data_IF_742798551838
#
_entry.id   IF_742798551838
#
_cell.length_a   1.000
_cell.length_b   1.000
_cell.length_c   1.000
_cell.angle_alpha   90.00
_cell.angle_beta   90.00
_cell.angle_gamma   90.00
#
_symmetry.space_group_name_H-M   'P 1'
#
loop_
_entity.id
_entity.type
_entity.pdbx_description
1 polymer ?
#
# COMPACT_ATOMS: atom_id res chain seq x y z
N UNK A 1 6.69 -93.55 50.43
CA UNK A 1 6.49 -92.46 50.05
C UNK A 1 7.84 -92.35 49.14
N UNK A 2 7.70 -92.40 47.74
CA UNK A 2 8.53 -92.27 47.12
C UNK A 2 8.52 -91.35 46.00
N UNK A 3 9.55 -89.97 46.37
CA UNK A 3 10.08 -88.22 45.65
C UNK A 3 10.38 -89.23 44.52
N UNK A 4 9.93 -88.58 43.12
CA UNK A 4 10.57 -88.27 41.94
C UNK A 4 11.12 -87.41 41.72
N UNK A 5 12.36 -87.55 42.00
CA UNK A 5 13.21 -85.91 41.14
C UNK A 5 12.85 -86.06 39.46
N UNK A 6 11.91 -84.80 39.03
CA UNK A 6 12.44 -84.43 37.70
C UNK A 6 13.58 -84.16 36.97
N UNK A 7 14.46 -84.58 36.37
CA UNK A 7 15.54 -83.97 35.98
C UNK A 7 15.56 -82.97 34.88
N UNK A 8 14.94 -81.88 34.49
CA UNK A 8 14.89 -81.14 33.71
C UNK A 8 16.53 -80.93 33.16
N UNK A 9 16.35 -81.61 31.44
CA UNK A 9 17.26 -81.33 30.97
C UNK A 9 17.50 -79.87 30.51
N UNK A 10 19.10 -78.99 30.89
CA UNK A 10 18.85 -78.28 30.37
C UNK A 10 19.30 -78.48 28.59
N UNK A 11 18.48 -77.76 27.94
CA UNK A 11 18.90 -77.86 26.34
C UNK A 11 20.30 -77.02 26.23
N UNK A 12 21.02 -77.65 25.58
CA UNK A 12 22.46 -77.09 25.14
C UNK A 12 22.53 -75.41 24.28
N UNK A 13 22.65 -74.70 25.06
CA UNK A 13 22.68 -73.55 24.05
C UNK A 13 23.93 -73.52 22.91
N UNK A 14 23.55 -73.97 21.85
CA UNK A 14 24.22 -74.36 20.45
C UNK A 14 24.15 -72.73 20.32
N UNK A 15 25.79 -72.22 20.15
CA UNK A 15 26.51 -70.88 20.01
C UNK A 15 26.32 -70.58 18.63
N UNK A 16 26.16 -69.56 18.15
CA UNK A 16 26.28 -69.43 16.67
C UNK A 16 27.76 -69.21 15.86
N UNK A 17 27.02 -69.49 14.58
CA UNK A 17 28.54 -69.75 14.15
C UNK A 17 29.15 -68.60 13.45
N UNK A 18 30.37 -68.50 13.30
CA UNK A 18 31.02 -67.19 12.83
C UNK A 18 30.51 -67.16 10.93
N UNK A 19 30.30 -67.84 10.76
CA UNK A 19 29.17 -67.49 9.00
C UNK A 19 27.83 -67.19 9.32
N UNK A 20 27.07 -67.19 9.69
CA UNK A 20 25.85 -66.74 11.10
C UNK A 20 25.65 -65.47 11.14
N UNK A 21 27.13 -65.16 12.01
CA UNK A 21 27.38 -63.76 12.27
C UNK A 21 27.17 -63.18 11.02
N UNK A 22 28.26 -63.24 10.23
CA UNK A 22 28.54 -62.29 9.37
C UNK A 22 27.22 -62.42 7.98
N UNK A 23 26.13 -63.42 7.75
CA UNK A 23 25.16 -62.89 7.01
C UNK A 23 24.07 -62.68 7.98
N UNK A 24 24.25 -62.55 8.93
CA UNK A 24 23.18 -61.81 9.99
C UNK A 24 23.63 -60.03 9.44
N UNK A 25 25.00 -59.52 9.96
CA UNK A 25 25.19 -58.40 9.86
C UNK A 25 25.61 -57.66 8.58
N UNK A 26 25.78 -58.61 7.74
CA UNK A 26 25.70 -58.25 5.81
C UNK A 26 23.91 -57.93 5.67
N UNK A 27 23.08 -58.78 6.22
CA UNK A 27 21.19 -58.78 5.71
C UNK A 27 21.09 -56.80 6.56
N UNK A 28 21.55 -57.03 7.72
CA UNK A 28 21.28 -55.72 8.95
C UNK A 28 21.75 -54.48 8.20
N UNK A 29 23.09 -54.63 7.27
CA UNK A 29 24.13 -53.72 6.97
C UNK A 29 22.91 -53.51 5.75
N UNK A 30 22.51 -54.24 4.84
CA UNK A 30 21.34 -54.04 3.66
C UNK A 30 19.72 -53.14 4.07
N UNK A 31 19.62 -53.88 4.76
CA UNK A 31 17.97 -53.43 5.78
C UNK A 31 18.06 -52.17 6.31
N UNK A 32 19.26 -51.75 6.96
CA UNK A 32 19.25 -50.37 7.67
C UNK A 32 19.56 -49.35 6.36
N UNK A 33 20.59 -49.86 5.31
CA UNK A 33 20.95 -48.87 4.57
C UNK A 33 19.56 -48.58 3.69
N UNK A 34 18.94 -49.46 3.36
CA UNK A 34 17.69 -49.23 2.72
C UNK A 34 16.87 -48.25 3.22
N UNK A 35 16.58 -48.76 4.68
CA UNK A 35 15.92 -47.86 5.45
C UNK A 35 16.23 -46.77 5.46
N UNK A 36 17.69 -45.56 5.43
CA UNK A 36 18.09 -45.09 5.78
C UNK A 36 17.76 -44.40 4.31
N UNK A 37 17.79 -45.06 2.96
CA UNK A 37 17.45 -44.45 1.87
C UNK A 37 16.13 -44.36 1.56
N UNK A 38 15.16 -44.77 2.64
CA UNK A 38 13.49 -44.34 2.30
C UNK A 38 13.47 -43.03 3.21
N UNK A 39 14.31 -42.80 4.28
CA UNK A 39 13.71 -42.23 5.29
C UNK A 39 14.21 -40.78 4.82
N UNK A 40 15.82 -40.99 4.24
CA UNK A 40 16.04 -38.95 3.86
C UNK A 40 15.43 -38.72 2.94
N UNK A 41 15.03 -39.10 1.79
CA UNK A 41 13.73 -38.37 0.98
C UNK A 41 12.25 -37.83 2.03
N UNK A 42 11.75 -38.73 2.89
CA UNK A 42 10.92 -38.22 3.86
C UNK A 42 11.52 -37.14 4.62
N UNK A 43 12.53 -36.89 5.30
CA UNK A 43 12.95 -35.41 6.00
C UNK A 43 12.88 -34.86 5.26
N UNK A 44 13.58 -35.01 3.97
CA UNK A 44 13.82 -33.47 3.70
C UNK A 44 11.90 -32.94 3.01
N UNK A 45 11.01 -33.99 2.63
CA UNK A 45 9.43 -33.40 2.67
C UNK A 45 8.57 -33.01 4.11
N UNK A 46 9.14 -33.69 5.12
CA UNK A 46 8.44 -33.08 6.47
C UNK A 46 8.99 -31.94 7.05
N UNK A 47 10.20 -31.39 6.53
CA UNK A 47 10.68 -30.46 6.89
C UNK A 47 10.17 -28.82 5.89
N UNK A 48 9.84 -29.26 4.76
CA UNK A 48 8.75 -28.82 3.30
C UNK A 48 7.69 -28.47 3.39
N UNK A 49 7.40 -28.92 4.15
CA UNK A 49 5.62 -28.86 4.23
C UNK A 49 5.41 -27.90 4.98
N UNK A 50 6.06 -27.94 6.56
CA UNK A 50 5.29 -26.45 7.22
C UNK A 50 5.63 -25.86 6.53
N UNK A 51 6.62 -25.04 6.12
CA UNK A 51 7.47 -23.90 5.37
C UNK A 51 6.63 -23.59 4.19
N UNK A 52 5.97 -24.38 3.58
CA UNK A 52 5.54 -24.06 2.13
C UNK A 52 4.16 -23.32 2.81
N UNK A 53 3.34 -24.45 4.18
CA UNK A 53 2.15 -23.80 4.24
C UNK A 53 2.14 -22.44 4.90
N UNK A 54 2.99 -22.33 5.97
CA UNK A 54 3.52 -21.00 6.22
C UNK A 54 3.90 -19.55 5.20
N UNK A 55 4.40 -20.12 3.85
CA UNK A 55 4.63 -19.23 3.04
C UNK A 55 3.38 -18.68 2.38
N UNK A 56 2.66 -19.89 2.21
CA UNK A 56 1.47 -19.70 1.93
C UNK A 56 0.48 -19.07 2.92
N UNK A 57 0.63 -18.86 3.95
CA UNK A 57 -0.19 -17.87 5.28
C UNK A 57 0.29 -16.80 5.09
N UNK A 58 1.81 -16.07 4.63
CA UNK A 58 2.33 -15.06 4.91
C UNK A 58 1.74 -14.33 3.28
N UNK A 59 1.85 -14.90 1.99
CA UNK A 59 0.82 -14.40 1.00
C UNK A 59 -0.42 -14.20 0.99
N UNK A 60 -1.11 -15.62 1.75
CA UNK A 60 -2.54 -14.83 2.54
C UNK A 60 -2.46 -13.25 2.80
N UNK A 61 -1.62 -13.54 4.18
CA UNK A 61 -1.74 -12.21 4.78
C UNK A 61 -1.49 -10.71 3.88
N UNK A 62 -0.92 -11.16 3.15
CA UNK A 62 0.45 -9.93 2.36
C UNK A 62 -1.11 -9.04 1.28
N UNK A 63 -1.72 -10.65 1.01
CA UNK A 63 -3.07 -10.15 -0.45
C UNK A 63 -4.19 -9.48 0.15
N UNK A 64 -4.54 -10.33 1.30
CA UNK A 64 -5.74 -9.86 2.61
C UNK A 64 -5.68 -8.35 2.45
N UNK A 65 -4.41 -7.92 3.79
CA UNK A 65 -4.30 -6.43 3.88
C UNK A 65 -4.31 -5.54 2.95
N UNK A 66 -3.51 -5.63 1.61
CA UNK A 66 -3.20 -4.62 0.57
C UNK A 66 -4.44 -4.54 -0.08
N UNK A 67 -5.26 -5.71 -0.53
CA UNK A 67 -6.71 -5.70 -1.67
C UNK A 67 -7.70 -4.96 -0.86
N UNK A 68 -7.73 -5.25 0.99
CA UNK A 68 -8.68 -4.53 1.66
C UNK A 68 -8.67 -2.87 1.58
N UNK A 69 -7.50 -2.87 1.73
CA UNK A 69 -6.99 -0.98 1.27
C UNK A 69 -7.11 -0.32 0.27
N UNK A 70 -6.60 -1.47 -0.50
CA UNK A 70 -6.98 -0.82 -2.06
C UNK A 70 -8.27 -0.77 -2.88
N UNK A 71 -9.53 -1.96 -2.14
CA UNK A 71 -10.54 -1.49 -2.50
C UNK A 71 -11.21 -0.28 -1.26
N UNK A 72 -10.83 0.48 -0.99
CA UNK A 72 -11.23 1.05 0.19
C UNK A 72 -10.40 2.88 -0.88
N UNK A 73 -10.07 2.35 -1.33
CA UNK A 73 -9.00 3.77 -2.26
C UNK A 73 -9.82 4.68 -2.31
N UNK A 74 -10.21 5.80 -2.14
CA UNK A 74 -11.04 6.90 -2.72
C UNK A 74 -12.39 6.32 -1.97
N UNK A 75 -12.37 5.76 -1.00
CA UNK A 75 -13.82 5.96 -0.20
C UNK A 75 -13.72 7.08 0.98
N UNK A 76 -15.36 7.65 1.16
CA UNK A 76 -15.75 8.30 1.36
C UNK A 76 -15.63 9.89 0.69
N UNK A 77 -14.85 9.97 -0.20
CA UNK A 77 -13.94 11.02 -0.77
C UNK A 77 -15.21 11.56 -2.01
N UNK A 78 -16.08 10.77 -2.25
CA UNK A 78 -17.52 11.08 -2.80
C UNK A 78 -18.72 12.29 -2.12
N UNK A 79 -18.17 12.70 -1.01
CA UNK A 79 -18.88 13.47 -0.40
C UNK A 79 -18.71 15.01 -0.26
N UNK A 80 -19.73 16.19 -0.38
CA UNK A 80 -19.64 17.45 -0.39
C UNK A 80 -19.95 18.37 -1.28
N UNK A 81 -19.89 17.30 -2.45
CA UNK A 81 -19.77 18.27 -3.88
C UNK A 81 -21.15 18.43 -4.55
N UNK A 82 -21.61 20.11 -4.18
CA UNK A 82 -22.34 20.36 -5.22
C UNK A 82 -22.04 20.78 -6.46
N UNK A 83 -20.47 20.71 -6.60
CA UNK A 83 -19.85 21.82 -7.22
C UNK A 83 -18.87 20.68 -7.91
N UNK A 84 -18.62 19.23 -7.47
CA UNK A 84 -17.44 18.20 -7.67
C UNK A 84 -17.44 17.47 -6.88
N UNK A 85 -17.41 16.21 -6.69
CA UNK A 85 -16.77 15.70 -5.54
C UNK A 85 -14.79 15.43 -5.52
N UNK A 86 -14.88 15.09 -4.59
CA UNK A 86 -13.20 15.38 -3.49
C UNK A 86 -12.56 14.34 -4.52
N UNK A 87 -13.12 13.07 -5.07
CA UNK A 87 -12.41 12.44 -6.11
C UNK A 87 -12.01 13.30 -7.22
N UNK A 88 -12.09 14.32 -7.83
CA UNK A 88 -12.15 14.54 -8.96
C UNK A 88 -10.78 15.31 -8.28
N UNK A 89 -10.51 15.85 -7.57
CA UNK A 89 -9.19 16.37 -7.03
C UNK A 89 -8.25 16.08 -6.18
N UNK A 90 -8.86 15.34 -5.81
CA UNK A 90 -7.57 14.28 -4.11
C UNK A 90 -7.44 12.63 -5.31
N UNK A 91 -5.50 12.46 -5.38
CA UNK A 91 -5.07 11.24 -5.88
C UNK A 91 -5.03 9.99 -4.56
N UNK A 92 -6.38 9.60 -4.70
CA UNK A 92 -6.27 8.23 -3.23
C UNK A 92 -5.33 7.64 -3.46
N UNK A 93 -4.80 7.18 -4.58
CA UNK A 93 -3.41 6.47 -4.61
C UNK A 93 -2.12 7.27 -4.99
N UNK A 94 -1.05 6.75 -4.30
CA UNK A 94 0.34 7.15 -4.21
C UNK A 94 1.08 6.66 -4.93
N UNK A 95 1.81 6.40 -5.88
CA UNK A 95 2.63 5.42 -6.46
C UNK A 95 3.83 5.68 -5.91
N UNK A 96 4.54 4.73 -5.32
CA UNK A 96 5.85 4.95 -5.01
C UNK A 96 6.01 6.10 -3.57
N UNK A 97 5.34 6.19 -3.01
CA UNK A 97 5.50 6.98 -1.92
C UNK A 97 5.49 5.89 -0.80
N UNK A 98 6.86 6.09 -0.16
CA UNK A 98 6.71 6.09 1.64
C UNK A 98 5.76 6.37 2.70
N UNK A 99 5.29 7.23 2.46
CA UNK A 99 4.27 8.07 3.71
C UNK A 99 5.53 8.88 4.11
N UNK A 100 4.84 9.84 5.08
CA UNK A 100 5.81 10.69 6.21
C UNK A 100 6.84 10.27 6.85
N UNK A 101 7.25 8.61 6.94
CA UNK A 101 8.03 8.21 7.52
C UNK A 101 9.58 8.12 6.60
N UNK A 102 9.96 7.87 5.71
CA UNK A 102 10.65 8.59 4.84
C UNK A 102 10.10 9.43 3.42
N UNK A 103 9.87 10.45 3.30
CA UNK A 103 9.14 11.14 2.20
C UNK A 103 10.15 10.50 1.11
N UNK A 104 9.21 9.90 0.17
CA UNK A 104 9.79 9.68 -0.89
C UNK A 104 10.06 10.92 -1.51
N UNK A 105 11.35 11.15 -2.25
CA UNK A 105 11.43 12.35 -2.87
C UNK A 105 10.87 12.27 -4.38
N UNK A 106 9.94 13.36 -5.14
CA UNK A 106 9.47 12.75 -6.20
C UNK A 106 10.72 12.22 -7.31
N UNK A 107 11.92 12.67 -6.79
CA UNK A 107 13.57 12.64 -7.16
C UNK A 107 13.83 11.24 -7.02
N UNK A 108 13.04 10.41 -5.88
CA UNK A 108 13.94 9.08 -5.79
C UNK A 108 12.31 8.27 -5.70
N UNK A 109 11.82 7.78 -6.18
CA UNK A 109 10.63 7.42 -6.07
C UNK A 109 10.47 5.85 -5.78
N UNK A 110 10.23 5.20 -4.83
CA UNK A 110 10.31 3.75 -4.48
C UNK A 110 9.10 2.93 -5.17
N UNK A 111 10.14 2.14 -6.57
CA UNK A 111 9.01 1.85 -6.85
C UNK A 111 8.18 0.31 -6.83
N UNK A 112 8.21 -0.33 -5.12
CA UNK A 112 7.91 -0.82 -4.55
C UNK A 112 7.54 -0.51 -3.00
N UNK A 113 7.02 0.59 -3.18
CA UNK A 113 5.93 1.47 -2.75
C UNK A 113 4.66 1.75 -3.03
N UNK A 114 3.80 2.32 -1.85
CA UNK A 114 2.10 2.40 -2.79
C UNK A 114 1.68 2.67 -0.92
N UNK A 115 0.98 3.98 -1.14
CA UNK A 115 0.42 4.96 -0.37
C UNK A 115 -1.64 5.13 -0.77
N UNK A 116 -1.75 4.64 -0.17
CA UNK A 116 -3.47 4.08 -0.37
C UNK A 116 -4.50 5.15 0.58
N UNK A 117 -5.23 5.93 0.24
CA UNK A 117 -5.94 7.08 1.00
C UNK A 117 -7.37 6.71 0.98
N UNK A 118 -7.92 7.06 1.85
CA UNK A 118 -9.36 6.63 2.14
C UNK A 118 -9.99 7.72 3.40
N UNK A 119 -11.09 8.11 3.38
CA UNK A 119 -12.10 8.34 4.57
C UNK A 119 -12.64 7.23 5.09
N UNK A 120 -11.97 6.95 6.51
CA UNK A 120 -12.69 5.67 6.74
C UNK A 120 -14.28 6.51 7.74
N UNK A 121 -15.26 5.38 7.53
CA UNK A 121 -16.40 5.52 8.24
C UNK A 121 -16.31 5.47 9.79
N UNK A 122 -15.67 6.78 10.53
CA UNK A 122 -15.66 7.06 11.92
C UNK A 122 -16.17 8.53 12.12
N UNK A 123 -16.37 8.80 13.26
CA UNK A 123 -17.31 9.95 13.83
C UNK A 123 -16.08 11.68 14.14
N UNK A 124 -15.05 11.08 13.55
CA UNK A 124 -14.27 12.31 13.30
C UNK A 124 -13.89 13.10 12.01
N UNK A 125 -15.47 13.62 12.18
CA UNK A 125 -15.97 14.91 11.16
C UNK A 125 -16.32 16.74 11.83
N UNK A 126 -16.32 17.09 11.44
CA UNK A 126 -16.59 18.44 11.51
C UNK A 126 -16.41 19.80 10.82
N UNK A 127 -16.53 20.91 10.93
CA UNK A 127 -16.70 21.72 9.60
C UNK A 127 -15.77 23.23 10.67
N UNK A 128 -15.01 23.97 9.55
CA UNK A 128 -14.82 24.94 9.93
C UNK A 128 -15.79 26.52 10.60
N UNK A 129 -16.25 26.93 11.84
CA UNK A 129 -16.85 27.57 12.65
C UNK A 129 -16.36 29.26 11.96
N UNK A 130 -14.85 29.73 11.99
CA UNK A 130 -14.67 30.96 11.73
C UNK A 130 -13.85 31.18 10.58
N UNK A 131 -13.75 31.82 9.33
CA UNK A 131 -13.17 31.87 8.56
C UNK A 131 -11.17 31.85 9.30
N UNK A 132 -10.39 31.35 8.62
CA UNK A 132 -9.09 31.02 9.03
C UNK A 132 -8.46 32.96 8.68
N UNK A 133 -7.87 33.53 9.03
CA UNK A 133 -7.20 34.39 8.80
C UNK A 133 -6.35 34.44 7.70
N UNK A 134 -5.30 33.37 7.88
CA UNK A 134 -4.24 32.85 6.86
C UNK A 134 -4.25 31.65 6.96
N UNK A 135 -3.38 30.78 6.67
CA UNK A 135 -3.22 29.81 5.95
C UNK A 135 -2.61 28.99 7.06
N UNK A 136 -1.72 29.76 8.43
CA UNK A 136 -1.02 29.27 9.21
C UNK A 136 -2.13 29.23 10.63
N UNK A 137 -2.97 29.68 10.21
CA UNK A 137 -4.16 29.62 11.52
C UNK A 137 -4.48 28.56 12.40
N UNK A 138 -4.42 28.05 13.34
CA UNK A 138 -5.28 27.58 14.00
C UNK A 138 -6.90 27.27 13.24
N UNK A 139 -7.56 25.94 13.63
CA UNK A 139 -8.83 25.57 13.08
C UNK A 139 -9.89 25.38 13.84
N UNK A 140 -10.56 26.96 13.58
CA UNK A 140 -11.49 27.21 14.49
C UNK A 140 -12.63 26.16 14.13
N UNK A 141 -13.23 25.09 14.92
CA UNK A 141 -14.18 24.24 14.05
C UNK A 141 -15.59 24.09 15.00
N UNK A 142 -16.23 23.45 14.52
CA UNK A 142 -17.91 22.95 15.10
C UNK A 142 -17.96 22.00 16.00
N UNK A 143 -18.83 22.18 17.19
CA UNK A 143 -18.84 21.02 18.10
C UNK A 143 -18.94 19.85 17.00
N UNK A 144 -18.52 18.16 17.18
CA UNK A 144 -19.39 17.53 16.33
C UNK A 144 -20.79 16.83 17.64
N UNK A 145 -21.57 16.51 16.65
CA UNK A 145 -22.76 15.87 17.00
C UNK A 145 -22.47 14.57 16.99
N UNK A 146 -22.86 14.42 18.66
CA UNK A 146 -23.17 12.92 19.04
C UNK A 146 -21.93 12.91 20.39
N UNK A 147 -20.89 13.90 20.44
CA UNK A 147 -19.75 13.72 21.24
C UNK A 147 -20.44 13.54 22.43
N UNK A 148 -20.03 13.40 24.02
CA UNK A 148 -19.93 13.73 24.99
C UNK A 148 -20.12 15.46 25.50
N UNK A 149 -20.64 15.51 26.59
CA UNK A 149 -19.82 17.07 26.96
C UNK A 149 -18.74 16.56 27.62
N UNK A 150 -17.75 17.45 27.53
CA UNK A 150 -16.51 17.93 27.50
C UNK A 150 -15.09 17.55 26.58
N UNK A 151 -16.21 16.53 26.09
CA UNK A 151 -15.28 15.74 24.88
C UNK A 151 -16.11 16.70 23.04
N UNK A 152 -16.54 17.45 23.20
CA UNK A 152 -16.93 17.62 21.79
C UNK A 152 -16.56 17.42 20.39
N UNK A 153 -15.19 17.27 20.65
CA UNK A 153 -14.02 16.93 19.14
C UNK A 153 -14.10 15.36 19.66
N UNK A 154 -14.50 14.51 20.13
CA UNK A 154 -14.54 13.33 20.24
C UNK A 154 -14.26 12.47 18.72
N UNK A 155 -12.96 11.56 18.57
CA UNK A 155 -12.92 11.08 17.65
C UNK A 155 -11.48 11.86 16.89
N UNK A 156 -11.29 12.65 17.59
CA UNK A 156 -10.11 13.45 16.50
C UNK A 156 -8.89 13.63 17.75
N UNK A 157 -7.81 13.09 17.50
CA UNK A 157 -6.82 12.51 18.42
C UNK A 157 -5.21 13.57 17.54
N UNK A 158 -4.65 13.69 18.61
CA UNK A 158 -3.42 13.98 18.53
C UNK A 158 -2.56 12.96 17.47
N UNK A 159 -2.14 13.53 16.25
CA UNK A 159 -1.19 12.71 15.69
C UNK A 159 -1.87 12.61 14.40
N UNK A 160 -3.33 12.15 14.89
CA UNK A 160 -4.13 11.84 13.69
C UNK A 160 -3.87 12.60 12.13
N UNK A 161 -3.99 11.74 11.60
CA UNK A 161 -3.73 12.48 10.17
C UNK A 161 -5.40 13.29 9.33
N UNK A 162 -5.81 14.49 9.39
CA UNK A 162 -7.09 14.75 8.82
C UNK A 162 -6.91 15.20 7.49
N UNK A 163 -8.18 15.53 7.01
CA UNK A 163 -8.20 15.93 5.54
C UNK A 163 -9.30 17.13 5.38
N UNK A 164 -8.61 18.64 5.48
CA UNK A 164 -9.59 19.55 5.36
C UNK A 164 -10.03 19.61 3.73
N UNK A 165 -11.28 20.21 3.30
CA UNK A 165 -11.19 20.80 1.89
C UNK A 165 -12.58 22.06 2.04
N UNK A 166 -12.61 21.95 0.83
CA UNK A 166 -14.38 22.59 0.51
C UNK A 166 -14.48 22.90 -0.44
N UNK A 167 -15.87 23.27 -0.93
CA UNK A 167 -16.60 23.01 -2.13
C UNK A 167 -15.96 23.43 -3.68
N UNK A 168 -15.31 24.39 -3.36
CA UNK A 168 -14.16 24.85 -4.60
C UNK A 168 -13.29 24.00 -5.07
N UNK A 169 -13.08 23.16 -4.36
CA UNK A 169 -11.80 21.78 -4.50
C UNK A 169 -10.67 22.21 -3.94
N UNK A 170 -10.03 23.21 -3.14
CA UNK A 170 -9.23 23.22 -2.06
C UNK A 170 -9.72 22.19 -1.24
N UNK A 171 -7.97 21.55 -1.04
CA UNK A 171 -7.67 20.76 -0.08
C UNK A 171 -6.32 20.47 0.75
N UNK A 172 -6.47 20.05 1.64
CA UNK A 172 -5.29 19.73 2.69
C UNK A 172 -5.04 18.97 3.49
N UNK A 173 -4.43 18.07 3.46
CA UNK A 173 -3.87 17.11 4.50
C UNK A 173 -2.89 17.69 5.44
N UNK A 174 -3.14 17.52 6.98
CA UNK A 174 -2.55 17.80 7.96
C UNK A 174 -2.26 16.62 9.14
N UNK A 175 -1.42 16.92 9.90
CA UNK A 175 -1.60 15.76 11.12
C UNK A 175 -1.66 16.79 12.19
N UNK A 176 -3.47 16.20 13.50
CA UNK A 176 -3.96 17.13 13.99
C UNK A 176 -2.69 17.09 15.55
N UNK A 177 -2.21 18.13 15.82
CA UNK A 177 -1.29 18.18 16.51
C UNK A 177 -1.72 18.64 18.12
N UNK A 178 -3.28 19.04 18.26
CA UNK A 178 -3.42 19.55 19.75
C UNK A 178 -5.29 19.17 19.00
N UNK A 179 -5.81 19.11 20.12
CA UNK A 179 -7.45 19.06 20.45
C UNK A 179 -7.72 19.64 21.57
N UNK A 180 -8.26 21.04 21.22
CA UNK A 180 -8.96 21.80 22.61
C UNK A 180 -10.07 21.97 22.86
N UNK A 181 -10.86 20.90 23.18
CA UNK A 181 -12.45 20.79 23.42
C UNK A 181 -12.51 22.35 23.48
N UNK A 182 -12.53 22.94 25.06
CA UNK A 182 -13.27 24.23 25.70
C UNK A 182 -13.14 25.26 24.60
N UNK A 183 -12.16 25.43 23.53
CA UNK A 183 -12.35 26.24 22.31
C UNK A 183 -12.62 25.98 21.22
N UNK A 184 -12.81 24.33 21.20
CA UNK A 184 -13.26 24.45 19.84
C UNK A 184 -12.45 24.58 18.56
N UNK A 185 -10.97 24.27 18.72
CA UNK A 185 -9.58 24.23 18.24
C UNK A 185 -8.99 22.90 17.88
N UNK A 186 -8.68 22.99 16.58
CA UNK A 186 -7.82 21.84 16.23
C UNK A 186 -6.61 22.46 15.69
N UNK A 187 -5.12 22.00 16.06
CA UNK A 187 -4.27 22.53 15.59
C UNK A 187 -3.37 21.98 14.92
N UNK A 188 -2.85 22.76 13.83
CA UNK A 188 -1.96 22.06 12.81
C UNK A 188 -0.01 22.69 13.22
N UNK A 189 0.66 21.82 13.59
CA UNK A 189 2.05 22.91 14.08
C UNK A 189 2.69 22.14 12.46
N UNK A 190 3.55 23.53 11.94
CA UNK A 190 4.41 23.08 10.96
C UNK A 190 4.08 22.67 9.40
N UNK A 191 2.43 22.68 9.89
CA UNK A 191 1.90 22.65 8.30
C UNK A 191 0.99 23.98 7.83
N UNK A 192 1.65 24.66 6.91
CA UNK A 192 0.96 25.65 6.07
C UNK A 192 -0.11 25.22 5.42
N UNK A 193 -1.43 25.49 4.76
CA UNK A 193 -2.51 25.08 4.22
C UNK A 193 -2.33 26.10 2.85
N UNK A 194 -2.69 25.44 1.77
CA UNK A 194 -2.83 25.47 0.21
C UNK A 194 -3.45 26.62 0.45
N UNK A 195 -4.80 27.20 1.05
CA UNK A 195 -5.86 28.06 1.40
C UNK A 195 -5.61 28.46 2.71
N UNK A 196 -6.50 30.04 2.98
CA UNK A 196 -7.27 30.28 3.89
C UNK A 196 -8.86 29.45 4.09
N UNK A 197 -8.96 28.67 4.97
CA UNK A 197 -10.61 27.84 4.45
C UNK A 197 -11.30 29.00 5.20
N UNK A 198 -12.18 28.81 4.58
CA UNK A 198 -13.61 29.59 4.84
C UNK A 198 -14.24 28.72 6.06
N UNK A 199 -15.52 29.35 6.60
CA UNK A 199 -16.54 28.75 7.33
C UNK A 199 -17.50 28.07 6.38
N UNK A 200 -17.44 26.74 7.02
CA UNK A 200 -18.17 25.56 6.19
C UNK A 200 -17.40 24.74 5.74
N UNK A 201 -15.66 25.13 5.38
CA UNK A 201 -15.17 23.76 4.97
C UNK A 201 -15.06 22.45 5.70
N UNK A 202 -15.37 21.65 5.29
CA UNK A 202 -15.52 20.17 6.06
C UNK A 202 -14.00 19.50 6.43
N UNK A 203 -13.72 18.86 7.78
CA UNK A 203 -12.55 18.57 8.05
C UNK A 203 -12.91 17.03 8.45
N UNK A 204 -12.37 16.19 8.17
CA UNK A 204 -12.72 14.49 8.28
C UNK A 204 -11.51 13.83 8.61
N UNK A 205 -11.33 12.87 9.27
CA UNK A 205 -10.02 11.67 9.54
C UNK A 205 -10.23 11.55 7.73
N UNK A 206 -8.78 11.12 7.78
CA UNK A 206 -8.29 10.32 6.59
C UNK A 206 -6.99 9.42 6.59
N UNK A 207 -7.48 8.01 6.52
CA UNK A 207 -6.62 7.06 6.47
C UNK A 207 -5.90 6.96 5.44
N UNK A 208 -4.24 6.51 5.65
CA UNK A 208 -3.29 6.61 4.92
C UNK A 208 -2.11 5.51 5.37
N UNK A 209 -2.60 4.11 4.33
CA UNK A 209 -1.75 3.17 4.20
C UNK A 209 -0.62 3.13 3.32
N UNK A 210 0.32 2.77 3.77
CA UNK A 210 1.89 2.42 3.15
C UNK A 210 1.91 1.17 3.04
N UNK A 211 1.72 0.74 1.80
CA UNK A 211 2.86 -0.91 1.43
C UNK A 211 4.00 -0.52 1.16
N UNK A 212 5.42 -0.96 1.69
CA UNK A 212 7.02 -1.48 0.91
C UNK A 212 7.50 -2.29 1.07
N UNK A 213 8.59 -2.53 0.33
CA UNK A 213 9.44 -3.79 0.40
C UNK A 213 10.77 -3.17 1.22
N UNK A 214 11.10 -3.66 2.34
CA UNK A 214 12.88 -3.25 2.63
C UNK A 214 13.58 -4.28 2.46
N UNK A 215 13.90 -4.14 1.05
CA UNK A 215 14.71 -5.02 0.21
C UNK A 215 16.13 -5.88 1.14
N UNK A 216 16.60 -5.34 2.40
CA UNK A 216 17.42 -5.52 3.26
C UNK A 216 16.92 -6.60 4.01
N UNK A 217 16.06 -6.38 4.89
CA UNK A 217 15.46 -7.20 5.63
C UNK A 217 14.28 -8.12 4.68
N UNK A 218 14.50 -8.52 3.59
CA UNK A 218 13.20 -9.19 3.25
C UNK A 218 11.93 -9.07 3.77
N UNK A 219 11.57 -8.10 4.17
CA UNK A 219 10.54 -7.71 4.49
C UNK A 219 9.17 -6.97 4.14
N UNK A 220 7.68 -7.00 4.01
CA UNK A 220 6.57 -6.05 3.64
C UNK A 220 6.51 -5.48 4.66
N UNK A 221 6.58 -4.01 4.89
CA UNK A 221 6.07 -2.96 5.85
C UNK A 221 4.56 -2.75 5.76
N UNK A 222 4.47 -2.32 6.77
CA UNK A 222 3.00 -1.55 6.95
C UNK A 222 2.70 -0.36 7.49
N UNK A 223 2.77 0.81 6.91
CA UNK A 223 2.64 2.14 7.98
C UNK A 223 1.35 2.50 7.88
N UNK A 224 0.40 2.51 9.08
CA UNK A 224 -0.98 3.05 9.24
C UNK A 224 -0.69 4.84 8.95
N UNK A 225 -0.18 5.86 8.42
CA UNK A 225 0.08 6.75 8.69
C UNK A 225 0.11 7.62 9.58
N UNK A 226 0.38 7.20 10.98
CA UNK A 226 0.41 8.01 11.96
C UNK A 226 1.17 7.81 13.32
N UNK A 227 1.26 6.20 13.65
CA UNK A 227 2.06 6.05 14.23
C UNK A 227 2.29 4.47 14.36
N UNK A 228 1.93 3.74 13.95
CA UNK A 228 2.63 2.36 13.27
C UNK A 228 3.30 1.93 12.43
N UNK A 229 4.21 1.71 12.62
CA UNK A 229 5.37 0.96 11.07
C UNK A 229 5.81 -0.47 11.45
N UNK A 230 5.41 -1.68 11.54
CA UNK A 230 5.59 -2.94 11.52
C UNK A 230 4.90 -3.78 10.30
N UNK A 231 6.30 -4.54 10.60
CA UNK A 231 6.77 -5.59 9.31
C UNK A 231 5.07 -6.25 9.35
N UNK A 232 4.25 -6.91 8.28
CA UNK A 232 3.44 -7.52 8.19
C UNK A 232 3.41 -8.76 7.47
N UNK A 233 4.83 -9.05 6.59
CA UNK A 233 5.32 -10.53 6.15
C UNK A 233 6.48 -10.48 6.15
N UNK A 234 6.99 -11.41 6.47
CA UNK A 234 8.63 -12.10 6.39
C UNK A 234 8.86 -12.44 5.30
N UNK A 235 10.46 -12.41 4.44
CA UNK A 235 10.69 -13.39 3.57
C UNK A 235 10.36 -12.73 2.01
N UNK A 236 9.78 -11.89 1.93
CA UNK A 236 9.58 -11.13 0.51
C UNK A 236 10.62 -10.50 0.49
N UNK A 237 10.85 -11.24 -0.96
CA UNK A 237 11.72 -11.12 -2.41
C UNK A 237 11.32 -10.30 -3.03
N UNK A 238 10.30 -10.09 -4.18
CA UNK A 238 9.63 -8.95 -4.75
C UNK A 238 8.52 -8.42 -4.32
N UNK A 239 7.91 -7.27 -4.42
CA UNK A 239 6.78 -6.75 -4.66
C UNK A 239 6.79 -5.67 -5.49
N UNK A 240 5.77 -5.57 -6.81
CA UNK A 240 5.67 -5.03 -7.73
C UNK A 240 4.23 -4.20 -7.86
N UNK A 241 3.93 -3.26 -7.71
CA UNK A 241 2.80 -2.35 -8.24
C UNK A 241 2.67 -2.26 -9.85
N UNK A 242 1.40 -1.96 -10.60
CA UNK A 242 1.47 -2.02 -11.99
C UNK A 242 0.26 -1.01 -11.76
N UNK A 243 0.07 -0.05 -12.70
CA UNK A 243 -0.94 0.61 -12.64
C UNK A 243 -1.70 1.07 -14.01
N UNK A 244 -3.04 0.69 -13.89
CA UNK A 244 -3.79 1.03 -15.11
C UNK A 244 -5.02 2.12 -15.10
N UNK A 245 -5.07 2.78 -16.10
CA UNK A 245 -6.06 3.69 -15.89
C UNK A 245 -6.11 4.70 -17.41
N UNK A 246 -6.94 5.39 -17.26
CA UNK A 246 -7.36 5.91 -18.41
C UNK A 246 -6.80 6.32 -19.79
N UNK A 247 -7.03 6.24 -21.20
CA UNK A 247 -5.76 6.56 -21.49
C UNK A 247 -6.15 7.87 -22.51
N UNK A 248 -7.33 8.53 -22.24
CA UNK A 248 -7.21 10.06 -22.32
C UNK A 248 -6.99 11.03 -20.99
N UNK A 249 -6.71 11.57 -21.61
CA UNK A 249 -6.99 12.95 -20.67
C UNK A 249 -7.51 13.07 -20.10
N UNK A 250 -7.83 13.84 -18.82
CA UNK A 250 -9.16 13.95 -17.90
C UNK A 250 -9.59 15.28 -19.04
N UNK A 251 -11.20 14.99 -19.09
CA UNK A 251 -11.97 15.82 -19.87
C UNK A 251 -12.41 17.36 -18.68
N UNK A 252 -12.35 18.31 -19.37
CA UNK A 252 -12.48 19.84 -18.42
C UNK A 252 -13.99 19.83 -18.25
N UNK A 253 -13.95 19.81 -16.97
CA UNK A 253 -15.18 19.99 -16.09
C UNK A 253 -15.57 21.38 -15.44
N UNK A 254 -16.49 22.35 -15.89
CA UNK A 254 -16.18 23.31 -15.08
C UNK A 254 -17.46 23.20 -13.84
N UNK A 255 -17.39 23.87 -12.43
CA UNK A 255 -17.89 23.77 -11.25
C UNK A 255 -19.48 24.37 -11.42
N UNK A 256 -20.47 23.96 -10.93
CA UNK A 256 -21.84 24.37 -11.52
C UNK A 256 -21.99 25.72 -10.88
N UNK A 257 -21.10 25.79 -9.67
CA UNK A 257 -21.14 27.63 -8.70
C UNK A 257 -20.25 28.75 -9.60
N UNK A 258 -19.70 27.76 -10.02
CA UNK A 258 -18.29 28.86 -11.17
C UNK A 258 -18.52 28.02 -13.02
N UNK A 259 -19.65 28.22 -13.30
CA UNK A 259 -19.73 28.00 -15.03
C UNK A 259 -18.91 28.68 -15.97
N UNK A 260 -17.83 30.30 -15.54
CA UNK A 260 -17.82 30.78 -15.85
C UNK A 260 -15.97 30.97 -15.73
N UNK A 261 -15.89 30.32 -14.74
CA UNK A 261 -14.26 30.47 -13.58
C UNK A 261 -13.23 29.95 -14.53
N UNK A 262 -12.35 30.09 -14.67
CA UNK A 262 -11.03 29.59 -15.84
C UNK A 262 -10.41 28.09 -14.98
N UNK A 263 -10.99 27.88 -14.09
CA UNK A 263 -10.61 26.48 -13.78
C UNK A 263 -11.48 25.44 -13.69
N UNK A 264 -11.20 24.17 -13.21
CA UNK A 264 -12.16 22.93 -13.76
C UNK A 264 -12.18 22.34 -12.41
N UNK A 265 -13.24 21.87 -12.38
CA UNK A 265 -13.49 20.55 -11.10
C UNK A 265 -12.33 19.00 -11.23
N UNK A 266 -11.57 19.35 -12.08
CA UNK A 266 -10.84 18.46 -12.19
C UNK A 266 -9.01 18.69 -11.93
N UNK A 267 -8.38 17.79 -10.98
CA UNK A 267 -7.25 18.11 -10.37
C UNK A 267 -7.67 19.46 -9.25
N UNK A 268 -6.59 19.73 -8.54
CA UNK A 268 -6.39 20.66 -7.21
C UNK A 268 -6.79 21.88 -7.71
N UNK A 269 -7.32 22.84 -6.86
CA UNK A 269 -7.76 24.31 -7.71
C UNK A 269 -6.43 25.26 -7.44
N UNK A 270 -5.87 26.06 -8.59
CA UNK A 270 -4.49 26.80 -9.11
C UNK A 270 -4.89 27.58 -7.55
N UNK A 271 -3.56 27.80 -7.63
CA UNK A 271 -3.26 28.83 -6.39
C UNK A 271 -3.50 30.40 -6.45
N UNK A 272 -4.09 30.59 -5.62
CA UNK A 272 -4.09 32.28 -5.97
C UNK A 272 -2.62 33.06 -6.51
N UNK A 273 -2.32 33.82 -7.41
CA UNK A 273 -1.37 34.29 -7.74
C UNK A 273 -0.73 35.92 -6.77
N UNK A 274 0.25 35.02 -6.53
CA UNK A 274 1.25 36.24 -5.48
C UNK A 274 1.06 35.49 -4.10
N UNK A 275 0.84 34.40 -3.96
CA UNK A 275 1.01 33.90 -2.51
C UNK A 275 2.13 33.34 -2.76
N UNK A 276 2.50 33.00 -1.53
CA UNK A 276 4.20 32.21 -1.42
C UNK A 276 4.35 30.72 -1.89
N UNK A 277 2.84 30.25 -2.45
CA UNK A 277 2.94 29.01 -2.74
C UNK A 277 3.88 29.45 -4.26
N UNK A 278 4.44 28.54 -4.97
CA UNK A 278 4.82 28.51 -5.88
C UNK A 278 3.93 28.44 -7.68
N UNK A 279 3.26 29.49 -7.31
CA UNK A 279 2.43 29.97 -8.42
C UNK A 279 3.09 30.17 -9.73
N UNK A 280 4.59 30.41 -9.86
CA UNK A 280 5.86 30.49 -11.19
C UNK A 280 5.18 29.28 -11.98
N UNK A 281 5.06 28.45 -11.68
CA UNK A 281 4.42 27.35 -12.60
C UNK A 281 2.88 27.39 -13.31
N UNK A 282 1.94 28.23 -13.17
CA UNK A 282 0.48 28.29 -13.03
C UNK A 282 0.25 29.50 -13.84
N UNK A 283 -0.31 29.96 -14.05
CA UNK A 283 -1.30 31.34 -15.44
C UNK A 283 -2.79 30.88 -14.73
N UNK A 284 -3.21 31.65 -14.32
CA UNK A 284 -4.61 32.22 -14.51
C UNK A 284 -5.56 31.27 -15.02
N UNK A 285 -6.02 30.40 -14.45
CA UNK A 285 -6.87 28.95 -15.15
C UNK A 285 -6.50 27.81 -15.30
N UNK A 286 -4.91 28.21 -14.90
CA UNK A 286 -4.20 26.46 -14.95
C UNK A 286 -3.64 25.82 -13.67
N UNK A 287 -3.94 24.67 -13.92
CA UNK A 287 -3.33 23.67 -12.80
C UNK A 287 -2.49 22.48 -13.47
N UNK A 288 -2.37 21.79 -12.37
CA UNK A 288 -1.48 20.52 -13.14
C UNK A 288 -2.34 19.56 -13.99
N UNK A 289 -3.12 19.44 -14.08
CA UNK A 289 -3.81 19.26 -15.73
C UNK A 289 -4.11 19.99 -16.54
N UNK A 290 -4.53 21.22 -16.72
CA UNK A 290 -4.58 22.26 -17.66
C UNK A 290 -3.72 23.10 -17.69
N UNK A 291 -3.64 23.43 -18.92
CA UNK A 291 -3.03 25.02 -19.28
C UNK A 291 -3.73 25.90 -20.29
N UNK A 292 -3.95 26.84 -20.61
CA UNK A 292 -4.40 27.57 -21.21
C UNK A 292 -3.39 28.03 -22.72
N UNK A 293 -4.08 27.75 -23.38
CA UNK A 293 -3.13 28.10 -24.77
C UNK A 293 -4.13 29.13 -25.86
N UNK A 294 -3.71 29.91 -26.12
CA UNK A 294 -4.83 31.02 -26.97
C UNK A 294 -6.28 31.21 -26.33
N UNK A 295 -5.95 31.30 -25.28
CA UNK A 295 -6.98 31.58 -24.75
C UNK A 295 -8.20 30.02 -24.23
N UNK A 296 -7.79 28.58 -24.42
CA UNK A 296 -8.25 28.18 -24.44
C UNK A 296 -7.68 26.69 -23.19
N UNK A 297 -8.66 26.41 -22.15
CA UNK A 297 -7.97 25.42 -21.49
C UNK A 297 -7.45 24.13 -22.09
N UNK A 298 -6.45 23.65 -22.52
CA UNK A 298 -5.97 22.32 -22.90
C UNK A 298 -5.23 21.25 -21.57
N UNK A 299 -5.97 20.17 -21.64
CA UNK A 299 -5.25 18.84 -20.93
C UNK A 299 -3.34 19.00 -21.12
N UNK A 300 -3.00 19.01 -20.02
CA UNK A 300 -1.56 18.97 -19.96
C UNK A 300 -0.93 17.67 -20.05
N UNK A 301 -1.44 16.53 -20.05
CA UNK A 301 -1.16 15.14 -20.06
C UNK A 301 -1.82 14.70 -21.25
N UNK A 302 -0.36 13.87 -21.41
CA UNK A 302 -0.18 13.18 -23.08
C UNK A 302 -1.44 11.92 -23.19
N UNK A 303 -2.16 12.09 -24.18
CA UNK A 303 -3.05 11.18 -24.95
C UNK A 303 -1.90 9.88 -24.59
N UNK A 304 -2.15 8.43 -24.02
CA UNK A 304 -2.48 7.16 -23.97
C UNK A 304 -2.51 6.11 -24.67
N UNK A 305 -3.62 6.65 -25.49
CA UNK A 305 -5.06 5.23 -25.90
C UNK A 305 -3.76 4.78 -27.01
N UNK A 306 -2.71 4.84 -27.87
CA UNK A 306 -2.32 4.37 -29.15
C UNK A 306 -3.01 3.92 -30.18
N UNK A 307 -4.36 4.42 -30.05
CA UNK A 307 -5.53 4.21 -31.26
C UNK A 307 -6.28 3.08 -31.02
N UNK A 308 -6.27 2.16 -29.35
CA UNK A 308 -6.67 1.75 -28.81
C UNK A 308 -8.30 2.16 -28.48
N UNK A 309 -9.37 1.43 -29.07
CA UNK A 309 -10.58 2.01 -28.12
C UNK A 309 -11.03 2.64 -26.99
N UNK A 310 -11.55 3.42 -27.14
CA UNK A 310 -12.39 4.58 -26.19
C UNK A 310 -12.85 3.25 -25.02
N UNK A 311 -12.68 3.55 -23.56
CA UNK A 311 -12.46 2.91 -22.33
C UNK A 311 -12.14 2.15 -22.37
N UNK A 312 -10.89 1.39 -22.58
CA UNK A 312 -10.15 0.78 -22.67
C UNK A 312 -8.71 1.16 -21.89
N UNK A 313 -8.47 0.30 -20.68
CA UNK A 313 -7.67 0.93 -19.52
C UNK A 313 -6.06 0.48 -20.02
N UNK A 314 -5.76 1.02 -19.87
CA UNK A 314 -3.86 1.14 -20.88
C UNK A 314 -2.81 1.21 -19.47
N UNK A 315 -1.76 0.51 -19.51
CA UNK A 315 -0.89 0.44 -18.39
C UNK A 315 -0.09 1.72 -18.74
N UNK A 316 0.04 2.36 -17.57
CA UNK A 316 0.17 3.61 -16.90
C UNK A 316 2.03 3.38 -16.73
N UNK A 317 2.92 3.57 -17.39
CA UNK A 317 4.18 3.13 -16.96
C UNK A 317 4.56 3.86 -15.96
N UNK A 318 5.49 3.24 -15.01
CA UNK A 318 6.55 4.09 -14.25
C UNK A 318 6.81 5.35 -14.50
N UNK A 319 8.24 5.48 -15.94
CA UNK A 319 8.29 6.84 -15.62
C UNK A 319 7.35 7.45 -16.50
N UNK A 320 5.89 7.60 -16.75
CA UNK A 320 5.01 8.09 -16.83
C UNK A 320 4.37 8.90 -15.29
N UNK A 321 4.39 8.59 -14.20
CA UNK A 321 3.92 8.17 -13.13
C UNK A 321 4.91 9.52 -12.50
N UNK A 322 6.08 9.76 -12.69
CA UNK A 322 7.69 10.14 -12.46
C UNK A 322 8.08 11.50 -13.18
N UNK A 323 7.09 12.04 -14.02
CA UNK A 323 7.90 12.76 -15.38
C UNK A 323 7.09 13.95 -14.99
N UNK A 324 6.02 14.25 -14.41
CA UNK A 324 4.85 15.49 -14.59
C UNK A 324 3.94 15.65 -15.89
N UNK A 325 3.05 16.46 -15.48
CA UNK A 325 3.02 17.33 -14.49
C UNK A 325 2.96 17.41 -12.73
N UNK A 326 3.70 18.50 -11.79
CA UNK A 326 3.28 18.06 -10.32
C UNK A 326 2.12 18.53 -10.05
N UNK A 327 1.36 17.57 -9.95
CA UNK A 327 0.31 18.59 -8.60
C UNK A 327 0.89 18.64 -7.45
N UNK A 328 0.41 19.77 -6.83
CA UNK A 328 0.87 19.74 -5.50
C UNK A 328 0.26 19.05 -4.33
N UNK A 329 1.50 18.81 -3.81
CA UNK A 329 1.05 17.71 -1.98
C UNK A 329 0.08 18.69 -1.43
N UNK A 330 0.46 17.89 -0.22
CA UNK A 330 -0.74 18.46 0.98
C UNK A 330 -0.63 18.99 1.87
N UNK A 331 0.11 20.12 2.32
CA UNK A 331 1.00 20.68 2.83
C UNK A 331 2.31 21.46 2.31
N UNK A 332 2.31 22.64 2.80
CA UNK A 332 3.46 23.56 2.31
C UNK A 332 4.25 23.71 3.34
N UNK A 333 5.66 22.69 3.69
CA UNK A 333 6.54 24.00 4.21
C UNK A 333 7.12 24.66 3.35
N UNK A 334 7.42 25.77 3.55
CA UNK A 334 7.92 27.28 2.86
C UNK A 334 9.27 26.26 2.27
N UNK A 335 8.95 26.62 1.12
CA UNK A 335 9.91 26.19 0.04
C UNK A 335 10.18 25.42 -1.47
N UNK A 336 10.55 25.29 -2.32
CA UNK A 336 10.07 24.74 -3.57
C UNK A 336 9.94 23.26 -3.60
N UNK A 337 10.51 22.81 -2.24
CA UNK A 337 10.40 20.91 -1.76
C UNK A 337 8.81 20.78 -1.15
N UNK A 338 7.78 20.53 -2.21
CA UNK A 338 6.74 20.30 -1.45
C UNK A 338 6.67 18.45 -1.85
N UNK A 339 7.12 18.22 -0.28
CA UNK A 339 7.60 16.70 0.30
C UNK A 339 6.21 15.73 -0.59
N UNK A 340 4.84 16.49 -0.30
CA UNK A 340 3.77 15.31 -0.84
C UNK A 340 3.09 15.97 -2.30
N UNK A 341 3.92 16.56 -3.18
CA UNK A 341 3.24 16.29 -4.32
C UNK A 341 3.09 15.00 -5.11
N UNK A 342 2.47 14.88 -6.11
CA UNK A 342 2.48 14.00 -6.84
C UNK A 342 2.14 14.07 -8.46
N UNK A 343 2.56 13.16 -9.51
CA UNK A 343 2.08 13.22 -10.52
C UNK A 343 0.55 13.42 -11.04
N UNK A 344 0.43 14.15 -12.03
CA UNK A 344 -1.04 14.48 -12.40
C UNK A 344 -1.76 12.94 -13.19
N UNK A 345 -1.19 12.21 -13.35
CA UNK A 345 -1.35 10.91 -14.61
C UNK A 345 -1.37 10.06 -13.02
N UNK A 346 -1.65 9.98 -11.51
CA UNK A 346 -2.37 9.57 -10.65
C UNK A 346 -3.74 9.53 -10.31
N UNK A 347 -4.06 10.84 -11.20
CA UNK A 347 -5.96 11.34 -11.28
C UNK A 347 -6.36 10.12 -12.23
N UNK A 348 -5.60 9.03 -13.06
CA UNK A 348 -6.21 8.50 -14.29
C UNK A 348 -5.99 7.23 -13.58
N UNK A 349 -5.45 6.90 -13.16
CA UNK A 349 -5.39 5.59 -12.38
C UNK A 349 -6.51 5.01 -12.00
N UNK A 350 -7.00 3.12 -12.45
CA UNK A 350 -8.27 3.06 -12.02
C UNK A 350 -8.42 1.14 -11.92
N UNK A 351 -7.07 0.96 -12.23
CA UNK A 351 -6.56 -0.47 -11.66
C UNK A 351 -5.24 -0.35 -11.07
N UNK A 352 -5.60 -1.23 -10.39
CA UNK A 352 -3.80 -1.68 -9.82
C UNK A 352 -3.51 -3.13 -9.62
N UNK A 353 -2.63 -3.56 -10.22
CA UNK A 353 -1.99 -4.79 -10.41
C UNK A 353 -0.99 -4.82 -8.88
N UNK A 354 -0.76 -5.72 -8.21
CA UNK A 354 -0.08 -6.39 -7.58
C UNK A 354 0.63 -7.57 -7.72
N UNK A 355 1.83 -7.62 -7.69
CA UNK A 355 2.65 -8.95 -7.51
C UNK A 355 3.65 -8.90 -6.58
N UNK A 356 3.52 -10.43 -5.62
CA UNK A 356 3.90 -10.09 -4.52
C UNK A 356 4.74 -12.01 -4.54
N UNK A 357 6.01 -11.91 -4.29
CA UNK A 357 6.98 -12.89 -4.16
C UNK A 357 7.33 -13.24 -2.77
N UNK A 358 7.10 -14.11 -2.11
CA UNK A 358 7.68 -14.77 -1.04
C UNK A 358 8.52 -16.04 -1.11
N UNK A 359 9.95 -16.17 -0.36
CA UNK A 359 10.78 -17.26 -0.06
C UNK A 359 10.12 -17.85 1.15
N UNK A 360 11.08 -19.24 1.32
CA UNK A 360 11.06 -19.85 2.64
C UNK A 360 11.87 -19.62 3.48
N UNK A 361 11.80 -19.22 4.71
CA UNK A 361 12.53 -19.11 5.98
C UNK A 361 13.53 -19.40 5.73
N UNK A 362 13.87 -20.53 6.16
CA UNK A 362 15.39 -21.89 6.22
C UNK A 362 15.97 -21.43 4.99
N UNK A 363 17.43 -20.79 4.33
CA UNK A 363 18.21 -20.79 3.46
C UNK A 363 18.28 -21.60 3.06
N UNK A 364 18.71 -23.01 3.79
CA UNK A 364 18.67 -24.49 3.33
C UNK A 364 17.80 -25.52 1.81
N UNK A 365 16.58 -24.43 2.49
CA UNK A 365 15.64 -25.09 1.68
C UNK A 365 14.86 -24.06 0.10
N UNK A 366 16.06 -22.91 0.08
CA UNK A 366 15.97 -21.97 -0.93
C UNK A 366 16.81 -23.21 -2.04
N UNK A 367 15.82 -22.09 -3.39
CA UNK A 367 16.95 -22.00 -4.73
C UNK A 367 16.15 -22.76 -5.67
N UNK A 368 16.65 -23.41 -6.73
CA UNK A 368 16.54 -24.30 -7.42
C UNK A 368 16.22 -25.62 -7.53
N UNK A 369 14.86 -26.14 -8.27
CA UNK A 369 14.95 -27.52 -8.03
C UNK A 369 16.15 -28.48 -8.77
N UNK A 370 17.01 -29.20 -8.05
CA UNK A 370 18.12 -30.16 -8.59
C UNK A 370 17.95 -30.56 -9.70
N UNK A 371 16.69 -30.85 -10.33
CA UNK A 371 16.71 -31.45 -11.97
C UNK A 371 16.58 -30.72 -12.71
N UNK A 372 16.54 -29.72 -12.40
CA UNK A 372 16.89 -28.55 -13.67
C UNK A 372 15.27 -27.91 -14.31
N UNK A 373 14.76 -28.75 -13.76
CA UNK A 373 13.08 -28.57 -14.18
C UNK A 373 12.34 -27.81 -13.15
N UNK A 374 11.92 -26.52 -13.46
CA UNK A 374 11.14 -25.52 -13.26
C UNK A 374 9.86 -26.25 -13.00
N UNK A 375 8.57 -26.77 -11.69
CA UNK A 375 7.47 -27.13 -11.62
C UNK A 375 7.06 -25.39 -11.82
N UNK A 376 7.63 -24.61 -11.58
CA UNK A 376 7.18 -22.54 -11.43
C UNK A 376 8.24 -21.99 -11.95
N UNK A 377 7.25 -20.90 -12.45
CA UNK A 377 7.89 -19.83 -13.55
C UNK A 377 9.12 -19.46 -12.74
N UNK A 378 8.72 -19.06 -11.20
CA UNK A 378 10.34 -18.20 -10.33
C UNK A 378 10.75 -19.86 -9.59
N UNK A 379 12.58 -20.01 -10.49
CA UNK A 379 13.23 -20.03 -9.27
C UNK A 379 13.40 -19.62 -8.06
N UNK A 380 13.61 -20.58 -7.07
CA UNK A 380 13.72 -19.72 -5.89
C UNK A 380 14.64 -18.67 -5.72
N UNK A 381 15.12 -17.86 -4.93
CA UNK A 381 16.15 -16.67 -4.74
C UNK A 381 17.27 -17.69 -4.37
N UNK A 382 17.84 -18.27 -4.15
CA UNK A 382 19.04 -18.94 -3.42
C UNK A 382 20.46 -18.86 -5.03
N UNK A 383 21.20 -18.23 -4.51
CA UNK A 383 22.39 -18.20 -5.63
C UNK A 383 23.18 -19.53 -5.36
N UNK A 384 23.28 -20.80 -4.62
CA UNK A 384 23.83 -21.65 -4.26
C UNK A 384 22.85 -22.83 -3.92
N UNK A 385 22.75 -23.81 -4.34
CA UNK A 385 22.22 -24.42 -4.01
C UNK A 385 21.22 -25.25 -4.19
N UNK A 386 20.39 -26.83 -3.69
CA UNK A 386 19.67 -28.00 -3.78
C UNK A 386 18.33 -27.26 -2.76
N UNK A 387 17.66 -26.24 -3.12
CA UNK A 387 16.59 -26.26 -2.62
C UNK A 387 15.58 -26.74 -3.03
N UNK A 388 14.66 -27.30 -2.42
CA UNK A 388 13.57 -28.10 -2.37
C UNK A 388 12.37 -27.25 -2.66
N UNK A 389 12.23 -26.33 -1.80
CA UNK A 389 10.83 -25.48 -2.25
C UNK A 389 11.31 -24.08 -3.17
N UNK A 390 10.26 -23.53 -4.05
CA UNK A 390 11.37 -22.46 -4.85
C UNK A 390 10.29 -21.70 -4.42
N UNK A 391 10.34 -20.08 -4.31
CA UNK A 391 9.94 -18.96 -4.54
C UNK A 391 7.98 -19.06 -4.83
N UNK A 392 6.82 -18.91 -4.09
CA UNK A 392 5.71 -18.55 -4.55
C UNK A 392 5.44 -17.27 -4.56
N UNK A 393 4.66 -16.87 -5.96
CA UNK A 393 4.69 -15.57 -6.33
C UNK A 393 2.79 -15.83 -6.63
N UNK A 394 2.32 -14.77 -6.25
CA UNK A 394 0.80 -14.33 -6.38
C UNK A 394 1.04 -12.89 -7.14
N UNK A 395 -0.16 -12.80 -8.25
CA UNK A 395 -0.47 -11.48 -8.92
C UNK A 395 -2.22 -11.75 -8.73
N UNK A 396 -2.73 -10.44 -8.37
CA UNK A 396 -3.68 -10.01 -8.25
C UNK A 396 -3.89 -8.75 -8.98
N UNK A 397 -5.14 -8.33 -9.24
CA UNK A 397 -5.72 -6.89 -9.66
C UNK A 397 -7.00 -6.42 -8.63
N UNK A 398 -7.03 -4.90 -8.49
CA UNK A 398 -7.77 -4.44 -8.05
C UNK A 398 -8.24 -3.24 -8.75
N UNK A 399 -9.61 -3.26 -8.60
CA UNK A 399 -10.25 -1.96 -9.48
C UNK A 399 -11.34 -1.10 -7.90
N UNK A 400 -10.46 -0.43 -7.30
CA UNK A 400 -11.13 0.38 -6.78
C UNK A 400 -12.38 1.26 -6.60
N UNK A 401 -13.43 0.56 -6.68
CA UNK A 401 -14.57 1.54 -7.32
C UNK A 401 -15.21 2.78 -6.75
N UNK A 402 -14.94 3.16 -5.69
CA UNK A 402 -14.58 4.43 -5.78
C UNK A 402 -14.10 5.39 -6.12
N UNK A 403 -12.72 4.85 -6.71
CA UNK A 403 -12.34 5.89 -8.00
C UNK A 403 -12.36 5.70 -9.54
N UNK A 404 -13.65 4.76 -9.28
CA UNK A 404 -14.76 4.36 -10.57
C UNK A 404 -16.12 5.29 -10.29
N UNK A 405 -16.51 6.08 -9.48
CA UNK A 405 -17.72 6.28 -9.49
C UNK A 405 -17.95 7.59 -10.58
N UNK A 406 -18.94 7.63 -10.72
CA UNK A 406 -19.36 8.46 -11.98
C UNK A 406 -18.80 8.84 -13.65
N UNK A 407 -17.87 7.57 -13.80
CA UNK A 407 -17.53 7.21 -14.96
C UNK A 407 -17.65 6.37 -16.06
#
# INVERSE_FOLDING_TARGET
MTSRHASRSRAAESGYSLLEMLIATGILVVVTGSIFGLLNPSQGTYRAQPEVSDMQQRLRVAVESIQRDLFMAGGGTYQGAINGALINYFAPVLPHSVGTLAPGSPDDPNPKAITIMYVPPTNSQTTIRTDMPNESAELKVNAQAGCPAGDVLCGFEIGMRALIFDPSGAYDIFTVTQVQDDALHLQHRDDRFTTAYNTGAWITEIASHTYYLNEEEHRLYHYDGYQSNLPLVDNVVDLRFEYFGDPLPAQLRKPVSDPVGPWTTYGPKPPTLGTDYSSDDWGAGENCLFQVVNGQQVPRLPDLSGGEPAGALVEIPYNQLNDGPWCPGHTNDKGDDLPNRYDADMLRVRKIRVTLRVQVGPESLRGANPSGKTLFTNPGSAKTGNAYVPDQEIRFEVTPRNMNIGR
#
